data_IF_817658634219
#
_entry.id   IF_817658634219
#
_cell.length_a   1.000
_cell.length_b   1.000
_cell.length_c   1.000
_cell.angle_alpha   90.00
_cell.angle_beta   90.00
_cell.angle_gamma   90.00
#
_symmetry.space_group_name_H-M   'P 1'
#
loop_
_entity.id
_entity.type
_entity.pdbx_description
1 polymer ?
#
# COMPACT_ATOMS: atom_id res chain seq x y z
N UNK A 1 20.21 4.93 -2.79
CA UNK A 1 18.85 5.54 -2.97
C UNK A 1 17.96 4.43 -3.85
N UNK A 2 17.52 3.84 -2.88
CA UNK A 2 16.24 2.76 -3.69
C UNK A 2 15.21 3.49 -3.76
N UNK A 3 14.62 3.53 -5.65
CA UNK A 3 13.36 4.76 -5.80
C UNK A 3 12.42 3.32 -5.85
N UNK A 4 12.42 2.13 -5.41
CA UNK A 4 11.10 1.44 -5.55
C UNK A 4 10.17 2.08 -4.51
N UNK A 5 8.62 2.23 -5.17
CA UNK A 5 7.65 2.79 -4.88
C UNK A 5 7.54 1.98 -3.50
N UNK A 6 6.74 2.41 -2.24
CA UNK A 6 6.76 1.15 -1.01
C UNK A 6 5.57 0.14 -1.61
N UNK A 7 6.27 -0.83 -2.31
CA UNK A 7 5.70 -1.98 -2.96
C UNK A 7 4.26 -2.50 -1.83
N UNK A 8 3.00 -2.22 -2.15
CA UNK A 8 2.39 -2.89 -1.37
C UNK A 8 0.94 -3.14 -2.29
N UNK A 9 0.52 -4.43 -2.49
CA UNK A 9 -0.81 -5.37 -2.79
C UNK A 9 -0.84 -5.87 -1.35
N UNK A 10 -2.37 -5.50 -0.85
CA UNK A 10 -3.21 -5.61 0.33
C UNK A 10 -3.77 -7.12 -0.04
N UNK A 11 -3.79 -8.06 0.43
CA UNK A 11 -4.57 -9.42 0.44
C UNK A 11 -5.20 -9.49 1.59
N UNK A 12 -6.28 -9.80 1.16
CA UNK A 12 -7.63 -9.89 2.22
C UNK A 12 -7.51 -11.62 2.66
N UNK A 13 -7.86 -11.95 3.92
CA UNK A 13 -7.64 -13.11 4.67
C UNK A 13 -8.05 -14.34 4.43
N UNK A 14 -8.44 -14.69 3.03
CA UNK A 14 -9.09 -15.93 2.74
C UNK A 14 -7.83 -16.10 1.79
N UNK A 15 -7.14 -17.53 1.58
CA UNK A 15 -6.57 -16.81 0.39
C UNK A 15 -7.33 -18.59 -0.25
N UNK A 16 -7.98 -18.50 -1.40
CA UNK A 16 -8.05 -19.52 -2.34
C UNK A 16 -8.92 -18.93 -3.49
N UNK A 17 -9.03 -17.57 -3.72
CA UNK A 17 -9.87 -16.58 -5.70
C UNK A 17 -8.85 -16.09 -5.91
N UNK A 18 -8.38 -15.93 -7.73
CA UNK A 18 -8.30 -14.91 -7.79
C UNK A 18 -9.50 -13.76 -7.21
N UNK A 19 -8.94 -12.70 -6.93
CA UNK A 19 -10.09 -11.59 -6.85
C UNK A 19 -9.92 -10.76 -5.64
N UNK A 20 -8.79 -11.39 -4.56
CA UNK A 20 -8.64 -11.02 -3.28
C UNK A 20 -7.30 -9.68 -3.30
N UNK A 21 -6.72 -9.20 -4.23
CA UNK A 21 -5.70 -8.55 -4.15
C UNK A 21 -5.90 -6.99 -3.92
N UNK A 22 -5.77 -5.82 -2.90
CA UNK A 22 -5.91 -4.53 -3.41
C UNK A 22 -4.80 -3.83 -3.57
N UNK A 23 -4.85 -2.72 -4.15
CA UNK A 23 -4.46 -1.79 -4.17
C UNK A 23 -4.14 -0.41 -3.64
N UNK A 24 -3.33 0.09 -2.66
CA UNK A 24 -4.25 1.70 -2.26
C UNK A 24 -3.85 2.36 -3.18
N UNK A 25 -4.80 3.40 -3.60
CA UNK A 25 -4.71 4.87 -3.78
C UNK A 25 -3.24 5.60 -3.88
N UNK A 26 -3.13 5.34 -2.59
CA UNK A 26 -1.93 6.09 -1.90
C UNK A 26 -0.78 5.36 -2.54
N UNK A 27 -0.53 4.20 -3.17
CA UNK A 27 0.86 3.83 -3.82
C UNK A 27 0.37 4.30 -4.98
N UNK A 28 -0.68 4.23 -5.85
CA UNK A 28 -0.78 4.76 -7.14
C UNK A 28 -0.02 6.05 -7.13
N UNK A 29 0.07 6.98 -6.65
CA UNK A 29 0.21 8.62 -6.06
C UNK A 29 1.23 8.39 -5.87
N UNK A 30 2.18 7.45 -4.78
CA UNK A 30 3.63 7.89 -4.59
C UNK A 30 4.47 7.09 -6.18
N UNK A 31 4.01 5.94 -6.85
CA UNK A 31 4.29 5.76 -8.16
C UNK A 31 4.30 6.86 -8.96
N UNK A 32 3.60 7.39 -9.23
CA UNK A 32 3.06 8.55 -10.31
C UNK A 32 4.06 9.31 -10.19
N UNK A 33 4.25 10.00 -8.93
CA UNK A 33 5.18 10.90 -8.14
C UNK A 33 6.35 10.72 -8.39
N UNK A 34 7.14 9.53 -8.69
CA UNK A 34 8.30 9.05 -8.24
C UNK A 34 8.23 8.95 -10.35
N UNK A 35 7.47 8.61 -10.81
CA UNK A 35 7.36 8.89 -12.87
C UNK A 35 7.90 10.14 -12.60
N UNK A 36 7.30 11.27 -12.32
CA UNK A 36 7.30 13.00 -12.78
C UNK A 36 8.41 13.12 -12.45
N UNK A 37 8.97 13.14 -11.07
CA UNK A 37 10.42 13.06 -9.98
C UNK A 37 11.36 12.50 -11.15
N UNK A 38 11.01 11.82 -12.27
CA UNK A 38 12.22 10.75 -12.76
C UNK A 38 12.78 9.74 -11.87
N UNK A 39 12.61 9.36 -10.80
CA UNK A 39 12.84 8.76 -9.76
C UNK A 39 12.70 7.03 -10.43
N UNK A 40 11.65 6.96 -11.21
CA UNK A 40 11.09 5.93 -11.55
C UNK A 40 10.89 5.49 -12.65
N UNK A 41 11.16 4.54 -13.83
CA UNK A 41 11.35 4.60 -15.20
C UNK A 41 9.73 3.64 -15.55
N UNK A 42 8.49 4.01 -16.02
CA UNK A 42 7.89 3.09 -16.03
C UNK A 42 7.90 2.91 -17.55
N UNK A 43 7.62 1.85 -18.41
CA UNK A 43 7.41 1.36 -20.09
C UNK A 43 6.05 2.35 -20.44
N UNK A 44 5.31 2.48 -19.66
CA UNK A 44 3.85 3.30 -20.17
C UNK A 44 3.78 4.57 -19.43
N UNK A 45 2.90 5.27 -19.82
CA UNK A 45 2.60 6.43 -18.71
C UNK A 45 1.76 5.62 -17.61
N UNK A 46 1.61 6.50 -16.72
CA UNK A 46 1.22 5.94 -15.44
C UNK A 46 0.09 5.44 -14.92
N UNK A 47 -1.30 5.95 -16.30
CA UNK A 47 -2.54 5.70 -16.21
C UNK A 47 -2.73 4.70 -16.88
N UNK A 48 -1.49 4.36 -18.28
CA UNK A 48 -1.89 3.25 -19.02
C UNK A 48 -0.96 2.20 -18.13
N UNK A 49 -0.77 2.12 -17.85
CA UNK A 49 0.09 1.06 -16.56
C UNK A 49 -0.76 0.47 -15.84
N UNK A 50 -1.60 1.71 -14.95
CA UNK A 50 -2.00 1.50 -13.73
C UNK A 50 -3.85 0.46 -14.41
N UNK A 51 -4.22 1.07 -15.57
CA UNK A 51 -5.09 0.02 -16.19
C UNK A 51 -4.93 -1.24 -16.85
N UNK A 52 -3.60 -1.49 -17.24
CA UNK A 52 -3.15 -2.54 -17.36
C UNK A 52 -3.03 -3.49 -16.40
N UNK A 53 -2.54 -3.30 -15.18
CA UNK A 53 -2.30 -3.93 -14.05
C UNK A 53 -3.79 -4.35 -13.51
N UNK A 54 -4.74 -3.62 -14.11
CA UNK A 54 -6.14 -3.90 -13.32
C UNK A 54 -7.00 -4.72 -13.73
N UNK A 55 -6.57 -4.90 -15.60
CA UNK A 55 -7.39 -5.46 -16.29
C UNK A 55 -6.62 -6.78 -16.50
N UNK A 56 -5.55 -6.82 -16.07
CA UNK A 56 -4.61 -8.43 -16.20
C UNK A 56 -5.85 -9.36 -15.59
N UNK A 57 -6.89 -8.70 -14.20
CA UNK A 57 -7.36 -9.32 -13.48
C UNK A 57 -6.76 -9.97 -12.15
N UNK A 58 -7.81 -9.87 -11.02
CA UNK A 58 -7.09 -9.83 -10.11
C UNK A 58 -6.77 -8.73 -8.90
N UNK A 59 -6.41 -7.47 -9.30
CA UNK A 59 -6.34 -6.32 -8.67
C UNK A 59 -7.57 -5.65 -8.71
N UNK A 60 -8.05 -4.90 -7.49
CA UNK A 60 -8.77 -4.14 -7.08
C UNK A 60 -7.60 -3.05 -6.51
N UNK A 61 -8.53 -1.38 -6.53
CA UNK A 61 -8.13 -0.16 -6.16
C UNK A 61 -9.15 -0.21 -4.69
N UNK A 62 -8.20 0.23 -3.96
CA UNK A 62 -8.79 0.04 -2.25
C UNK A 62 -9.60 1.97 -1.96
N UNK A 63 -10.62 1.48 -1.37
CA UNK A 63 -11.09 3.08 -0.85
C UNK A 63 -10.24 3.63 0.19
N UNK A 64 -9.87 5.17 -0.11
CA UNK A 64 -9.72 6.30 0.46
C UNK A 64 -10.90 6.65 1.40
N UNK A 65 -10.97 6.00 1.90
CA UNK A 65 -12.16 6.59 2.59
C UNK A 65 -11.97 7.49 4.01
N UNK A 66 -13.43 7.92 4.90
CA UNK A 66 -12.94 9.44 5.61
C UNK A 66 -12.55 8.48 6.95
N UNK A 67 -12.94 7.42 7.01
CA UNK A 67 -12.55 6.61 7.88
C UNK A 67 -10.89 6.14 7.74
N UNK A 68 -10.54 5.89 6.98
CA UNK A 68 -9.35 5.61 7.05
C UNK A 68 -8.23 6.75 6.81
N UNK A 69 -8.99 8.05 6.27
CA UNK A 69 -7.98 9.32 6.41
C UNK A 69 -8.15 9.39 7.97
N UNK A 70 -8.84 9.39 8.90
CA UNK A 70 -8.99 10.18 10.00
C UNK A 70 -7.61 8.89 11.00
N UNK A 71 -8.41 7.32 11.00
CA UNK A 71 -7.60 6.33 11.34
C UNK A 71 -6.22 6.52 10.94
N UNK A 72 -5.47 7.36 9.88
CA UNK A 72 -3.93 7.26 9.71
C UNK A 72 -3.98 8.88 10.39
N UNK A 73 -4.52 9.65 10.50
CA UNK A 73 -4.19 11.00 11.45
C UNK A 73 -3.96 10.54 12.63
N UNK A 74 -4.51 9.62 13.47
CA UNK A 74 -4.46 9.27 14.81
C UNK A 74 -3.37 8.48 14.95
N UNK A 75 -2.63 7.89 13.79
CA UNK A 75 -1.23 7.34 14.51
C UNK A 75 -0.37 8.49 14.51
N UNK A 76 0.12 8.16 15.74
CA UNK A 76 1.37 9.03 16.40
C UNK A 76 2.68 9.04 15.62
N UNK A 77 3.40 10.44 15.57
CA UNK A 77 4.38 10.76 14.36
C UNK A 77 5.51 9.74 15.04
N UNK A 78 5.52 9.31 15.95
CA UNK A 78 6.44 8.77 17.01
C UNK A 78 6.39 7.03 16.79
N UNK A 79 5.30 6.96 16.00
CA UNK A 79 5.15 5.29 15.78
C UNK A 79 5.57 5.06 14.41
N UNK A 80 4.86 6.09 13.48
CA UNK A 80 5.48 6.28 12.20
C UNK A 80 4.98 7.47 11.47
N UNK A 81 6.49 8.22 11.29
CA UNK A 81 6.89 9.32 11.03
C UNK A 81 6.15 9.73 9.41
N UNK A 82 6.07 9.12 8.52
CA UNK A 82 5.60 9.43 7.36
C UNK A 82 4.17 9.37 7.23
N UNK A 83 3.27 10.17 6.41
CA UNK A 83 2.05 10.48 6.35
C UNK A 83 1.81 9.59 5.31
N UNK A 84 1.88 9.03 4.02
CA UNK A 84 2.11 8.32 3.89
C UNK A 84 2.29 7.14 4.28
N UNK A 85 2.95 6.38 4.74
CA UNK A 85 2.91 4.95 5.63
C UNK A 85 1.94 5.13 6.85
N UNK A 86 1.32 5.86 7.21
CA UNK A 86 0.46 6.14 8.11
C UNK A 86 -1.11 5.54 7.53
N UNK A 87 -1.63 6.41 6.44
CA UNK A 87 -2.41 6.02 5.26
C UNK A 87 -2.43 4.51 5.02
N UNK A 88 -1.35 4.17 4.31
CA UNK A 88 -1.16 2.66 3.50
C UNK A 88 -1.55 1.49 4.92
N UNK A 89 -0.96 2.17 6.17
CA UNK A 89 -1.38 1.03 7.35
C UNK A 89 -3.18 1.18 7.76
N UNK A 90 -3.63 2.67 8.04
CA UNK A 90 -4.78 2.77 7.87
C UNK A 90 -5.38 1.89 6.96
N UNK A 91 -5.01 2.02 5.78
CA UNK A 91 -6.08 1.24 5.01
C UNK A 91 -6.15 -0.27 4.93
N UNK A 92 -4.95 -0.93 5.42
CA UNK A 92 -5.04 -2.22 5.38
C UNK A 92 -5.97 -2.38 6.60
N UNK A 93 -5.62 -1.65 7.75
CA UNK A 93 -6.46 -2.10 8.79
C UNK A 93 -8.27 -2.18 9.04
N UNK A 94 -8.60 -0.75 7.95
CA UNK A 94 -9.69 -0.59 8.05
C UNK A 94 -10.63 -1.79 6.70
N UNK A 95 -9.71 -2.15 6.42
CA UNK A 95 -10.40 -3.28 5.26
C UNK A 95 -9.73 -4.71 5.89
N UNK A 96 -9.57 -4.92 7.15
CA UNK A 96 -8.77 -5.95 7.91
C UNK A 96 -7.99 -6.97 6.97
N UNK A 97 -6.78 -6.28 5.55
CA UNK A 97 -6.57 -7.03 4.94
C UNK A 97 -5.11 -7.21 5.66
N UNK A 98 -4.23 -7.88 5.12
CA UNK A 98 -2.29 -8.20 5.07
C UNK A 98 -2.21 -7.18 4.32
N UNK A 99 -0.99 -6.27 4.90
CA UNK A 99 -0.46 -5.72 4.36
C UNK A 99 0.84 -6.59 3.90
N UNK A 100 1.12 -6.49 2.61
CA UNK A 100 2.38 -6.91 1.78
C UNK A 100 3.41 -5.84 1.73
N UNK A 101 4.33 -5.79 2.06
CA UNK A 101 5.92 -4.71 2.43
C UNK A 101 7.30 -5.45 2.58
N UNK A 102 7.77 -4.66 1.72
CA UNK A 102 9.17 -4.71 2.02
C UNK A 102 9.67 -3.95 3.12
N UNK A 103 9.29 -2.64 3.43
CA UNK A 103 9.54 -1.48 4.41
C UNK A 103 9.57 -2.36 5.63
N UNK A 104 10.80 -2.38 5.93
CA UNK A 104 11.39 -2.57 7.85
C UNK A 104 10.72 -1.46 8.84
N UNK A 105 10.70 -0.37 8.57
CA UNK A 105 9.61 0.59 9.37
C UNK A 105 8.23 0.44 9.96
N UNK A 106 7.57 -0.08 8.67
CA UNK A 106 6.41 -0.85 8.95
C UNK A 106 6.14 -2.31 9.29
N UNK A 107 6.93 -3.02 9.23
CA UNK A 107 6.98 -4.03 9.48
C UNK A 107 6.95 -3.93 11.07
N UNK A 108 7.97 -3.33 11.76
CA UNK A 108 8.35 -3.42 12.69
C UNK A 108 7.07 -2.53 13.28
N UNK A 109 6.85 -1.48 12.81
CA UNK A 109 5.31 -0.71 13.56
C UNK A 109 4.20 -1.78 13.69
N UNK A 110 3.85 -2.49 12.59
CA UNK A 110 3.07 -3.67 13.21
C UNK A 110 3.45 -4.87 14.06
N UNK A 111 4.82 -5.21 14.39
CA UNK A 111 5.07 -6.14 15.37
C UNK A 111 4.67 -5.64 16.93
N UNK A 112 4.40 -4.46 16.89
CA UNK A 112 4.21 -3.44 18.31
C UNK A 112 2.90 -3.07 18.28
N UNK A 113 2.39 -2.77 17.18
CA UNK A 113 0.97 -2.00 16.96
C UNK A 113 -0.79 -2.65 17.52
N UNK A 114 -0.31 -4.30 17.31
CA UNK A 114 -1.14 -5.65 17.36
C UNK A 114 -2.79 -5.38 16.87
N UNK A 115 -2.48 -4.47 15.69
CA UNK A 115 -3.83 -3.99 14.92
C UNK A 115 -3.69 -4.26 13.46
N UNK A 116 -2.84 -4.76 13.13
CA UNK A 116 -2.27 -4.51 11.60
C UNK A 116 -1.53 -5.82 11.09
N UNK A 117 -2.27 -6.50 9.93
CA UNK A 117 -1.22 -7.58 9.94
C UNK A 117 -0.77 -7.23 8.81
N UNK A 118 1.29 -7.74 8.75
CA UNK A 118 1.41 -7.71 7.29
C UNK A 118 2.80 -9.11 7.08
N UNK A 119 2.65 -8.93 6.19
CA UNK A 119 3.52 -10.17 5.38
C UNK A 119 4.72 -9.22 4.42
N UNK A 120 6.17 -9.54 4.79
CA UNK A 120 7.21 -9.63 3.74
C UNK A 120 6.89 -9.74 2.45
N UNK A 121 7.08 -8.27 1.44
CA UNK A 121 6.91 -9.17 0.17
C UNK A 121 8.43 -9.32 -0.31
N UNK A 122 9.57 -9.29 0.00
CA UNK A 122 10.98 -9.56 -0.26
C UNK A 122 11.14 -10.93 -0.05
N UNK A 123 10.33 -12.11 0.45
CA UNK A 123 10.15 -13.41 0.79
C UNK A 123 9.43 -14.37 0.27
#
# INVERSE_FOLDING_TARGET
>A
MNNTPRELALSTSKPSAAGNLRVSPVTLFELTALHTLGRLRLTRAPDAWMREALDAGGIRIAELSRQTAIGAGMIPRTALSDPLDRLLVATARQLHATFLTSDTRILDFAATAGHVRVQNAGK
#
